data_IF_337130242926
#
_entry.id   IF_337130242926
#
_cell.length_a   1.000
_cell.length_b   1.000
_cell.length_c   1.000
_cell.angle_alpha   90.00
_cell.angle_beta   90.00
_cell.angle_gamma   90.00
#
_symmetry.space_group_name_H-M   'P 1'
#
loop_
_entity.id
_entity.type
_entity.pdbx_description
1 polymer ?
#
# COMPACT_ATOMS: atom_id res chain seq x y z
N UNK A 1 -16.66 -12.93 21.94
CA UNK A 1 -15.26 -13.36 21.49
C UNK A 1 -14.52 -11.73 21.84
N UNK A 2 -15.00 -10.91 22.76
CA UNK A 2 -14.57 -9.59 22.55
C UNK A 2 -13.24 -9.27 23.03
N UNK A 3 -12.16 -9.35 23.14
CA UNK A 3 -10.94 -9.45 23.66
C UNK A 3 -9.78 -10.40 22.39
N UNK A 4 -10.10 -11.44 21.38
CA UNK A 4 -9.59 -11.89 20.60
C UNK A 4 -8.51 -11.34 19.55
N UNK A 5 -10.22 -10.40 18.94
CA UNK A 5 -9.13 -9.49 17.63
C UNK A 5 -8.48 -8.42 18.14
N UNK A 6 -8.78 -7.75 19.32
CA UNK A 6 -7.76 -6.66 19.54
C UNK A 6 -6.50 -7.25 20.21
N UNK A 7 -6.73 -8.80 20.40
CA UNK A 7 -5.76 -9.07 21.00
C UNK A 7 -4.05 -9.59 20.15
N UNK A 8 -5.15 -10.35 18.80
CA UNK A 8 -4.13 -10.30 17.62
C UNK A 8 -3.48 -9.17 16.80
N UNK A 9 -4.35 -7.90 17.18
CA UNK A 9 -4.05 -6.70 16.35
C UNK A 9 -2.83 -6.87 17.34
N UNK A 10 -2.67 -6.34 18.33
CA UNK A 10 -1.57 -6.00 19.26
C UNK A 10 -0.19 -6.73 19.23
N UNK A 11 -0.41 -8.30 18.93
CA UNK A 11 0.81 -8.97 18.71
C UNK A 11 1.34 -8.68 16.81
N UNK A 12 0.34 -8.44 16.03
CA UNK A 12 0.40 -8.02 14.65
C UNK A 12 1.60 -6.82 14.75
N UNK A 13 0.76 -5.52 15.97
CA UNK A 13 1.86 -4.45 15.35
C UNK A 13 2.66 -5.04 16.37
N UNK A 14 3.18 -5.21 17.17
CA UNK A 14 4.37 -5.45 18.25
C UNK A 14 5.24 -6.35 17.33
N UNK A 15 4.73 -7.43 16.21
CA UNK A 15 5.56 -8.13 15.98
C UNK A 15 6.66 -7.06 14.32
N UNK A 16 5.05 -6.13 13.96
CA UNK A 16 5.64 -4.97 12.78
C UNK A 16 6.82 -4.49 13.43
N UNK A 17 6.55 -3.31 14.53
CA UNK A 17 7.52 -3.03 15.34
C UNK A 17 8.84 -3.71 15.37
N UNK A 18 9.11 -4.82 15.84
CA UNK A 18 10.23 -5.76 16.15
C UNK A 18 10.94 -5.71 14.54
N UNK A 19 10.48 -5.78 13.89
CA UNK A 19 10.72 -6.15 12.21
C UNK A 19 11.20 -4.56 11.95
N UNK A 20 10.45 -3.38 11.88
CA UNK A 20 10.80 -2.31 11.43
C UNK A 20 11.91 -1.65 12.09
N UNK A 21 12.07 -1.63 12.94
CA UNK A 21 12.83 -0.28 14.17
C UNK A 21 14.91 -1.06 13.42
N UNK A 22 15.09 -2.11 13.54
CA UNK A 22 16.31 -2.64 13.40
C UNK A 22 16.12 -2.82 11.97
N UNK A 23 15.46 -3.40 11.00
CA UNK A 23 15.69 -2.88 9.36
C UNK A 23 16.10 -1.18 9.25
N UNK A 24 14.92 -0.63 9.75
CA UNK A 24 14.98 1.00 9.64
C UNK A 24 16.99 1.34 10.42
N UNK A 25 17.02 0.63 11.29
CA UNK A 25 18.92 1.13 11.84
C UNK A 25 19.60 0.86 10.89
N UNK A 26 19.34 -0.42 10.20
CA UNK A 26 20.52 -1.34 9.95
C UNK A 26 20.78 -0.62 8.03
N UNK A 27 19.39 0.08 7.51
CA UNK A 27 19.75 0.96 6.20
C UNK A 27 20.23 2.33 6.31
N UNK A 28 19.80 2.49 7.88
CA UNK A 28 20.55 3.91 7.88
C UNK A 28 22.13 3.98 7.97
N UNK A 29 22.69 2.60 9.01
CA UNK A 29 23.76 2.37 9.45
C UNK A 29 24.48 2.16 7.95
N UNK A 30 23.93 1.49 7.27
CA UNK A 30 24.73 0.81 5.84
C UNK A 30 24.89 2.02 5.33
N UNK A 31 23.92 3.09 4.87
CA UNK A 31 24.35 4.47 3.80
C UNK A 31 25.39 5.22 4.52
N UNK A 32 25.39 5.02 6.24
CA UNK A 32 26.76 5.69 6.32
C UNK A 32 27.71 5.02 6.65
N UNK A 33 27.64 4.09 6.75
CA UNK A 33 29.03 2.99 6.36
C UNK A 33 29.97 3.07 5.10
N UNK A 34 28.96 3.12 4.37
CA UNK A 34 29.11 3.12 2.80
C UNK A 34 29.70 4.47 1.84
N UNK A 35 28.45 5.42 2.50
CA UNK A 35 29.05 6.47 1.47
C UNK A 35 29.77 7.36 2.32
N UNK A 36 29.55 7.50 3.82
CA UNK A 36 30.24 8.56 4.54
C UNK A 36 31.36 8.43 5.19
N UNK A 37 31.76 6.35 5.46
CA UNK A 37 33.18 6.10 5.82
C UNK A 37 33.84 5.07 4.72
N UNK A 38 33.45 4.38 4.18
CA UNK A 38 34.05 3.84 3.19
C UNK A 38 34.52 4.72 1.86
N UNK A 39 33.44 5.48 1.22
CA UNK A 39 33.68 6.15 -0.31
C UNK A 39 34.11 7.38 0.63
N UNK A 40 33.83 7.98 1.70
CA UNK A 40 34.94 9.69 2.54
C UNK A 40 33.60 10.60 1.83
N UNK A 41 32.68 10.60 1.31
CA UNK A 41 31.43 11.49 0.60
C UNK A 41 31.08 12.00 1.52
N UNK A 42 31.35 12.72 2.45
CA UNK A 42 30.56 14.08 3.93
C UNK A 42 30.24 15.08 2.90
N UNK A 43 29.84 15.42 1.74
CA UNK A 43 29.34 16.11 1.23
C UNK A 43 28.37 16.43 1.90
N UNK A 44 28.00 17.75 2.87
CA UNK A 44 26.47 18.45 2.84
C UNK A 44 25.27 17.91 2.33
N UNK A 45 25.06 17.38 1.30
CA UNK A 45 24.32 16.65 0.52
C UNK A 45 23.98 15.39 1.14
N UNK A 46 24.62 14.73 1.74
CA UNK A 46 24.66 13.35 2.05
C UNK A 46 23.75 13.70 3.23
N UNK A 47 24.32 14.32 4.40
CA UNK A 47 23.60 14.65 5.49
C UNK A 47 22.28 15.16 5.41
N UNK A 48 21.84 15.77 4.39
CA UNK A 48 20.61 16.32 4.03
C UNK A 48 19.73 15.45 3.78
N UNK A 49 20.14 14.92 2.67
CA UNK A 49 19.85 13.19 2.38
C UNK A 49 18.93 12.58 3.89
N UNK A 50 20.38 12.26 4.79
CA UNK A 50 20.28 11.22 5.72
C UNK A 50 19.01 11.84 6.61
N UNK A 51 19.15 13.27 6.78
CA UNK A 51 17.91 13.80 7.77
C UNK A 51 16.73 13.76 6.94
N UNK A 52 16.35 14.10 5.20
CA UNK A 52 15.30 13.30 5.13
C UNK A 52 14.59 12.48 5.20
N UNK A 53 15.33 11.25 4.95
CA UNK A 53 15.11 9.91 5.23
C UNK A 53 14.39 9.71 6.47
N UNK A 54 15.54 10.38 7.56
CA UNK A 54 15.13 10.50 9.20
C UNK A 54 13.69 10.91 9.31
N UNK A 55 13.23 12.25 8.74
CA UNK A 55 12.12 12.82 9.14
C UNK A 55 10.58 12.12 8.24
N UNK A 56 11.20 11.80 7.22
CA UNK A 56 10.19 10.68 6.92
C UNK A 56 9.83 9.21 7.50
N UNK A 57 10.84 8.85 7.63
CA UNK A 57 10.45 7.01 9.04
C UNK A 57 9.95 7.59 10.69
N UNK A 58 10.27 9.09 10.64
CA UNK A 58 9.63 9.42 12.11
C UNK A 58 7.95 9.72 11.53
N UNK A 59 7.73 9.95 10.05
CA UNK A 59 6.48 10.14 10.11
C UNK A 59 5.45 9.08 9.28
N UNK A 60 6.41 8.32 8.95
CA UNK A 60 5.61 6.79 8.10
C UNK A 60 5.75 5.68 8.86
N UNK A 61 6.55 5.39 10.05
CA UNK A 61 6.79 4.65 11.09
C UNK A 61 5.52 3.92 12.15
N UNK A 62 5.00 5.36 12.60
CA UNK A 62 3.58 4.89 13.21
C UNK A 62 2.55 4.10 12.66
N UNK A 63 2.33 4.49 11.41
CA UNK A 63 1.27 4.52 10.68
C UNK A 63 1.88 3.20 9.56
N UNK A 64 2.93 2.74 9.58
CA UNK A 64 3.67 1.69 9.09
C UNK A 64 2.75 0.73 9.77
N UNK A 65 3.32 0.92 11.01
CA UNK A 65 3.13 -0.19 12.48
C UNK A 65 1.58 -0.87 11.93
N UNK A 66 0.85 0.47 12.32
CA UNK A 66 -0.86 0.29 12.11
C UNK A 66 -1.54 -0.52 10.96
N UNK A 67 -0.83 -0.20 9.67
CA UNK A 67 -1.55 -0.89 8.52
C UNK A 67 -0.81 -2.48 8.81
N UNK A 68 -0.35 -3.18 9.80
CA UNK A 68 0.00 -4.30 9.78
C UNK A 68 -1.21 -4.84 10.67
N UNK A 69 -2.31 -4.16 10.75
CA UNK A 69 -3.50 -4.58 11.49
C UNK A 69 -4.90 -4.25 11.04
N UNK A 70 -4.53 -3.65 9.62
CA UNK A 70 -5.39 -3.00 8.56
C UNK A 70 -5.29 -4.16 7.22
N UNK A 71 -6.65 -3.70 6.77
CA UNK A 71 -6.30 -4.64 5.20
C UNK A 71 -5.65 -3.89 4.50
N UNK A 72 -5.20 -4.22 3.30
CA UNK A 72 -3.87 -3.88 2.64
C UNK A 72 -4.35 -2.88 1.38
N UNK A 73 -5.75 -2.02 1.07
CA UNK A 73 -6.31 -1.36 0.64
C UNK A 73 -6.00 0.02 1.39
N UNK A 74 -5.94 -0.34 2.72
CA UNK A 74 -6.24 1.32 3.76
C UNK A 74 -5.53 2.32 3.70
N UNK A 75 -5.90 3.39 3.70
CA UNK A 75 -4.57 4.43 3.91
C UNK A 75 -3.18 3.93 4.65
N UNK A 76 -3.64 3.64 5.50
CA UNK A 76 -2.32 3.32 6.41
C UNK A 76 -1.03 2.15 5.85
N UNK A 77 -1.76 1.39 4.47
CA UNK A 77 -0.75 0.54 3.71
C UNK A 77 0.12 1.74 3.28
N UNK A 78 -0.04 2.43 2.23
CA UNK A 78 0.70 3.85 1.48
C UNK A 78 1.36 4.56 2.34
N UNK A 79 1.58 4.49 3.73
CA UNK A 79 1.98 4.72 4.50
C UNK A 79 3.74 4.42 4.44
N UNK A 80 2.90 2.84 4.93
CA UNK A 80 4.09 1.37 4.99
C UNK A 80 4.88 1.10 3.22
N UNK A 81 4.71 1.88 1.90
CA UNK A 81 4.95 1.71 0.98
C UNK A 81 6.18 3.31 0.73
N UNK A 82 5.14 4.07 1.35
CA UNK A 82 6.35 5.33 1.20
C UNK A 82 7.85 5.38 2.30
N UNK A 83 7.24 4.18 3.20
CA UNK A 83 8.68 4.01 4.14
C UNK A 83 9.35 3.02 3.52
N UNK A 84 8.94 1.92 3.00
CA UNK A 84 9.11 0.83 2.39
C UNK A 84 10.59 1.75 0.84
N UNK A 85 9.32 2.09 0.19
CA UNK A 85 10.13 2.95 -0.54
C UNK A 85 11.65 3.82 -0.85
N UNK A 86 11.17 4.57 0.81
CA UNK A 86 12.15 5.08 1.45
C UNK A 86 13.43 4.71 1.30
N UNK A 87 13.29 3.38 2.26
CA UNK A 87 14.29 2.59 2.80
C UNK A 87 15.01 2.17 1.11
N UNK A 88 14.28 2.00 0.39
CA UNK A 88 14.76 1.15 -1.03
C UNK A 88 15.70 2.04 -1.38
N UNK A 89 15.48 3.44 -1.42
CA UNK A 89 16.05 4.68 -2.26
C UNK A 89 17.17 4.83 -1.66
N UNK A 90 17.50 5.19 -0.12
CA UNK A 90 18.26 5.29 0.54
C UNK A 90 19.37 4.35 0.42
N UNK A 91 18.91 2.75 0.31
CA UNK A 91 19.94 1.86 0.46
C UNK A 91 20.79 1.81 -0.50
N UNK A 92 20.02 1.32 -1.81
CA UNK A 92 20.60 2.14 -3.41
C UNK A 92 21.31 3.80 -3.62
N UNK A 93 20.52 4.46 -2.37
CA UNK A 93 21.29 5.54 -2.33
C UNK A 93 22.78 6.19 -2.46
N UNK A 94 23.17 4.89 -1.29
CA UNK A 94 24.52 4.04 -0.80
C UNK A 94 25.50 4.39 -1.90
N UNK A 95 25.18 3.81 -2.97
CA UNK A 95 25.84 3.04 -4.16
C UNK A 95 25.61 4.15 -5.35
N UNK A 96 24.40 4.49 -5.65
CA UNK A 96 24.64 5.81 -6.40
C UNK A 96 23.50 6.24 -6.30
N UNK A 97 23.87 7.81 -6.46
CA UNK A 97 23.16 9.20 -6.59
C UNK A 97 22.10 9.09 -7.52
N UNK A 98 21.84 8.39 -8.89
CA UNK A 98 21.06 7.99 -9.38
C UNK A 98 19.73 7.09 -9.08
N UNK A 99 19.74 6.63 -7.53
CA UNK A 99 18.82 6.22 -7.15
C UNK A 99 17.40 6.42 -6.35
N UNK A 100 17.98 7.76 -5.89
CA UNK A 100 16.87 9.06 -5.80
C UNK A 100 16.12 8.87 -6.85
N UNK A 101 15.81 8.68 -8.04
CA UNK A 101 15.01 8.62 -8.93
C UNK A 101 14.02 7.16 -9.27
N UNK A 102 14.07 6.67 -8.21
CA UNK A 102 12.99 5.19 -7.40
C UNK A 102 12.11 6.33 -6.92
N UNK A 103 12.27 7.20 -6.35
CA UNK A 103 11.12 8.19 -5.67
C UNK A 103 10.22 9.04 -6.62
N UNK A 104 10.79 8.53 -8.22
CA UNK A 104 9.72 9.28 -8.74
C UNK A 104 8.94 8.26 -9.65
N UNK A 105 9.09 6.73 -9.34
CA UNK A 105 7.97 6.01 -9.89
C UNK A 105 6.83 6.19 -9.67
N UNK A 106 6.60 6.17 -8.07
CA UNK A 106 5.39 6.58 -7.13
C UNK A 106 4.40 7.56 -8.17
N UNK A 107 5.10 8.81 -7.91
CA UNK A 107 4.60 10.36 -8.69
C UNK A 107 4.82 10.39 -10.18
N UNK A 108 5.03 9.31 -10.59
CA UNK A 108 5.60 9.32 -11.97
C UNK A 108 3.99 8.71 -12.94
N UNK A 109 3.83 7.55 -11.71
CA UNK A 109 2.75 6.39 -12.26
C UNK A 109 1.14 7.08 -11.98
N UNK A 110 1.36 8.16 -11.17
CA UNK A 110 0.34 8.57 -10.94
C UNK A 110 -0.19 9.76 -11.44
N UNK A 111 0.96 10.76 -11.89
CA UNK A 111 0.24 10.83 -13.50
C UNK A 111 0.01 10.62 -14.71
N UNK A 112 1.05 9.36 -14.73
CA UNK A 112 0.33 8.71 -16.17
C UNK A 112 -1.49 7.97 -15.93
N UNK A 113 -1.44 7.76 -14.96
CA UNK A 113 -3.13 7.24 -15.03
C UNK A 113 -3.76 8.36 -14.79
N UNK A 114 -3.18 9.59 -14.36
CA UNK A 114 -4.35 10.75 -14.15
C UNK A 114 -4.42 11.94 -15.61
N UNK A 115 -3.42 11.59 -16.55
CA UNK A 115 -3.12 11.74 -17.69
C UNK A 115 -3.93 10.96 -18.31
N UNK A 116 -3.85 9.49 -18.01
CA UNK A 116 -4.68 8.29 -18.94
C UNK A 116 -5.99 9.30 -18.60
N UNK A 117 -6.70 8.99 -17.65
CA UNK A 117 -8.03 9.52 -17.31
C UNK A 117 -8.84 10.76 -18.08
N UNK A 118 -8.19 11.49 -18.06
CA UNK A 118 -8.08 13.06 -18.75
C UNK A 118 -8.48 12.99 -20.54
N UNK A 119 -7.90 11.58 -21.13
CA UNK A 119 -7.53 11.57 -22.46
C UNK A 119 -8.43 10.22 -22.94
N UNK A 120 -9.36 9.61 -22.16
CA UNK A 120 -10.13 8.54 -21.98
C UNK A 120 -9.61 7.19 -21.73
N UNK A 121 -9.79 6.93 -20.44
CA UNK A 121 -9.21 6.40 -19.21
C UNK A 121 -9.07 4.66 -19.67
N UNK A 122 -8.89 3.82 -19.26
CA UNK A 122 -8.56 2.55 -19.82
C UNK A 122 -9.48 2.15 -20.33
N UNK A 123 -9.97 1.54 -21.50
CA UNK A 123 -11.12 0.92 -21.37
C UNK A 123 -11.23 -0.12 -20.76
N UNK A 124 -11.91 -0.80 -19.58
CA UNK A 124 -12.23 -1.26 -18.59
C UNK A 124 -11.84 -2.81 -19.01
N UNK A 125 -10.99 -3.52 -18.84
CA UNK A 125 -10.60 -5.05 -19.21
C UNK A 125 -12.18 -5.63 -18.85
N UNK A 126 -12.62 -6.51 -19.41
CA UNK A 126 -13.67 -6.85 -19.20
C UNK A 126 -13.26 -7.68 -17.65
N UNK A 127 -13.65 -7.97 -16.99
CA UNK A 127 -13.90 -8.78 -15.97
C UNK A 127 -12.87 -10.27 -16.47
N UNK A 128 -12.08 -10.86 -15.92
CA UNK A 128 -11.56 -12.17 -15.49
C UNK A 128 -13.02 -12.92 -15.25
N UNK A 129 -13.61 -14.07 -15.65
CA UNK A 129 -14.38 -14.40 -15.69
C UNK A 129 -14.43 -14.95 -14.29
N UNK A 130 -15.71 -14.40 -13.13
CA UNK A 130 -15.36 -14.73 -11.67
C UNK A 130 -15.63 -16.36 -11.61
N UNK A 131 -14.69 -17.01 -11.22
CA UNK A 131 -15.11 -18.84 -10.89
C UNK A 131 -16.41 -18.52 -10.50
N UNK A 132 -17.02 -19.14 -11.51
CA UNK A 132 -18.71 -19.65 -10.99
C UNK A 132 -18.79 -20.95 -9.73
N UNK A 133 -18.71 -20.12 -8.32
CA UNK A 133 -19.50 -20.94 -7.31
C UNK A 133 -20.57 -20.12 -6.52
N UNK A 134 -21.43 -20.45 -6.48
CA UNK A 134 -22.67 -20.18 -6.02
C UNK A 134 -23.77 -19.54 -6.96
N UNK A 135 -24.07 -20.16 -8.26
CA UNK A 135 -25.53 -20.56 -8.94
C UNK A 135 -26.57 -21.45 -8.44
N UNK A 136 -26.98 -21.32 -7.04
CA UNK A 136 -27.84 -22.31 -6.47
C UNK A 136 -28.76 -21.08 -5.97
N UNK A 137 -28.94 -19.75 -5.76
CA UNK A 137 -30.13 -18.85 -4.60
C UNK A 137 -30.14 -17.81 -5.67
N UNK A 138 -30.57 -17.47 -6.43
CA UNK A 138 -31.47 -16.20 -7.26
C UNK A 138 -32.51 -16.44 -8.56
N UNK A 139 -32.98 -18.18 -8.54
CA UNK A 139 -33.90 -17.80 -9.65
C UNK A 139 -35.44 -18.06 -9.15
N UNK A 140 -35.99 -16.87 -8.33
CA UNK A 140 -36.95 -16.92 -7.09
C UNK A 140 -37.89 -15.30 -7.63
N UNK A 141 -37.41 -14.98 -8.29
CA UNK A 141 -38.41 -13.42 -8.23
C UNK A 141 -38.54 -13.10 -9.60
N UNK A 142 -39.52 -13.40 -11.00
CA UNK A 142 -40.28 -12.88 -11.76
C UNK A 142 -40.84 -13.42 -12.80
N UNK A 143 -41.96 -13.56 -12.92
CA UNK A 143 -43.40 -14.00 -14.19
C UNK A 143 -44.29 -15.07 -13.39
N UNK A 144 -44.96 -14.32 -12.90
CA UNK A 144 -46.92 -15.01 -12.85
C UNK A 144 -47.60 -13.30 -13.60
N UNK A 145 -47.56 -13.26 -15.13
CA UNK A 145 -48.98 -12.25 -15.33
C UNK A 145 -50.01 -12.20 -14.32
N UNK A 146 -50.68 -10.79 -14.39
CA UNK A 146 -51.97 -11.17 -14.14
C UNK A 146 -53.61 -11.67 -14.73
N UNK A 147 -54.46 -12.54 -14.77
CA UNK A 147 -55.26 -12.94 -15.55
C UNK A 147 -56.23 -13.24 -14.68
N UNK A 148 -57.06 -12.66 -13.88
CA UNK A 148 -58.11 -13.13 -13.42
C UNK A 148 -59.35 -11.78 -13.81
N UNK A 149 -60.10 -12.02 -14.73
CA UNK A 149 -61.31 -12.16 -15.15
C UNK A 149 -62.08 -13.21 -14.81
N UNK A 150 -63.56 -12.75 -14.14
CA UNK A 150 -64.85 -12.93 -14.57
C UNK A 150 -65.12 -14.66 -14.31
N UNK A 151 -65.98 -14.90 -13.46
CA UNK A 151 -67.09 -15.24 -12.89
C UNK A 151 -67.82 -15.42 -11.85
N UNK A 152 -69.45 -14.74 -11.92
CA UNK A 152 -70.08 -14.40 -10.62
C UNK A 152 -71.64 -14.83 -11.39
N UNK A 153 -71.84 -16.29 -9.95
CA UNK A 153 -73.46 -16.74 -10.26
C UNK A 153 -73.44 -17.76 -9.11
N UNK A 154 -73.93 -17.31 -8.18
CA UNK A 154 -75.59 -17.73 -8.26
C UNK A 154 -75.71 -19.35 -7.28
#
# INVERSE_FOLDING_TARGET
MAGQAAKKAAKAKAAAQKLYLPVLAAVNLWYVAVRLYFRGEAANSHYVALGGCAVVYALTYPTACEASTQPTDSLASYFFDVMALTMIAQFFGALSDKAWYLLLVVPAFAAYKGIAWKFGGPAKPAAPPEPEEDAADAKGKKEKKPKRKMMKGR
#
